data_IF_633826081343
#
_entry.id   IF_633826081343
#
_cell.length_a   1.000
_cell.length_b   1.000
_cell.length_c   1.000
_cell.angle_alpha   90.00
_cell.angle_beta   90.00
_cell.angle_gamma   90.00
#
_symmetry.space_group_name_H-M   'P 1'
#
loop_
_entity.id
_entity.type
_entity.pdbx_description
1 polymer ?
#
# COMPACT_ATOMS: atom_id res chain seq x y z
N UNK A 1 -23.30 23.19 15.44
CA UNK A 1 -22.31 22.56 16.07
C UNK A 1 -20.95 22.60 15.47
N UNK A 2 -19.91 22.81 15.93
CA UNK A 2 -18.74 23.20 15.22
C UNK A 2 -18.41 21.54 14.48
N UNK A 3 -17.94 21.77 13.49
CA UNK A 3 -18.09 20.45 12.33
C UNK A 3 -16.96 19.62 13.12
N UNK A 4 -17.66 18.41 12.72
CA UNK A 4 -16.43 17.24 13.01
C UNK A 4 -14.90 17.28 12.14
N UNK A 5 -14.73 18.02 12.20
CA UNK A 5 -13.37 17.86 11.21
C UNK A 5 -12.18 16.88 11.77
N UNK A 6 -12.24 15.84 11.16
CA UNK A 6 -11.67 14.54 11.12
C UNK A 6 -9.96 14.78 11.33
N UNK A 7 -9.27 14.08 11.76
CA UNK A 7 -7.97 14.57 12.45
C UNK A 7 -7.04 14.38 10.54
N UNK A 8 -7.45 13.99 9.77
CA UNK A 8 -6.98 14.74 8.30
C UNK A 8 -7.65 15.55 7.59
N UNK A 9 -8.65 16.37 8.26
CA UNK A 9 -9.57 17.46 8.07
C UNK A 9 -8.50 18.64 6.77
N UNK A 10 -9.04 18.80 5.41
CA UNK A 10 -7.78 19.84 4.58
C UNK A 10 -7.00 18.80 4.13
N UNK A 11 -6.86 17.64 4.39
CA UNK A 11 -5.40 16.78 3.66
C UNK A 11 -5.61 16.44 2.89
N UNK A 12 -5.17 16.38 1.84
CA UNK A 12 -5.25 15.66 0.39
C UNK A 12 -4.46 14.38 0.44
N UNK A 13 -5.27 13.42 -0.57
CA UNK A 13 -4.48 12.41 -0.36
C UNK A 13 -4.49 11.47 -1.53
N UNK A 14 -3.32 11.21 -2.48
CA UNK A 14 -3.73 10.54 -3.82
C UNK A 14 -3.44 8.70 -3.28
N UNK A 15 -4.57 7.89 -3.72
CA UNK A 15 -4.72 6.49 -3.56
C UNK A 15 -4.39 5.65 -5.08
N UNK A 16 -2.87 5.01 -4.47
CA UNK A 16 -3.11 4.00 -5.45
C UNK A 16 -3.36 2.51 -4.95
N UNK A 17 -3.74 2.02 -6.58
CA UNK A 17 -4.42 0.22 -6.23
C UNK A 17 -5.27 0.07 -6.31
N UNK A 18 -6.48 0.83 -5.79
CA UNK A 18 -7.77 0.09 -5.39
C UNK A 18 -8.47 -0.62 -7.16
N UNK A 19 -8.31 -2.12 -6.60
CA UNK A 19 -9.18 -3.00 -7.48
C UNK A 19 -10.57 -3.25 -7.40
N UNK A 20 -11.24 -3.29 -5.82
CA UNK A 20 -12.25 -3.75 -5.73
C UNK A 20 -12.60 -3.00 -4.63
N UNK A 21 -14.12 -3.31 -3.83
CA UNK A 21 -14.29 -2.62 -2.00
C UNK A 21 -13.30 -3.94 -1.31
N UNK A 22 -13.08 -4.90 -1.53
CA UNK A 22 -12.06 -5.93 -0.96
C UNK A 22 -10.28 -5.13 -0.91
N UNK A 23 -9.91 -4.48 -1.77
CA UNK A 23 -8.66 -4.07 -1.85
C UNK A 23 -8.29 -3.21 -0.58
N UNK A 24 -6.82 -3.24 0.02
CA UNK A 24 -6.31 -3.20 0.73
C UNK A 24 -6.32 -1.27 0.52
N UNK A 25 -5.91 -0.65 -0.24
CA UNK A 25 -5.96 0.73 -0.89
C UNK A 25 -7.18 1.02 -0.74
N UNK A 26 -8.37 0.13 -0.77
CA UNK A 26 -9.61 0.78 -0.28
C UNK A 26 -9.70 0.72 1.04
N UNK A 27 -9.69 -0.10 1.54
CA UNK A 27 -10.17 0.10 3.34
C UNK A 27 -9.10 1.38 3.92
N UNK A 28 -8.16 1.76 3.36
CA UNK A 28 -7.41 2.85 3.79
C UNK A 28 -8.31 4.29 3.17
N UNK A 29 -8.19 4.27 1.79
CA UNK A 29 -8.97 5.49 1.35
C UNK A 29 -10.54 5.77 1.85
N UNK A 30 -11.28 4.37 2.20
CA UNK A 30 -12.39 4.71 3.03
C UNK A 30 -12.42 5.30 4.36
N UNK A 31 -11.05 4.82 5.25
CA UNK A 31 -10.80 5.63 6.88
C UNK A 31 -9.95 6.65 6.58
N UNK A 32 -9.43 7.13 5.39
CA UNK A 32 -9.04 8.17 5.25
C UNK A 32 -9.79 9.73 4.94
N UNK A 33 -10.91 9.38 3.77
CA UNK A 33 -12.07 10.15 3.58
C UNK A 33 -12.92 10.22 4.92
N UNK A 34 -13.45 9.10 5.88
CA UNK A 34 -14.32 9.45 7.12
C UNK A 34 -13.52 9.73 8.54
N UNK A 35 -11.90 10.35 8.45
CA UNK A 35 -11.27 10.85 9.09
C UNK A 35 -10.82 12.69 8.50
N UNK A 36 -11.59 12.97 7.32
CA UNK A 36 -12.04 14.38 6.45
C UNK A 36 -11.27 14.49 5.71
N UNK A 37 -10.26 13.82 4.99
CA UNK A 37 -9.58 13.53 3.79
C UNK A 37 -10.13 14.23 2.71
N UNK A 38 -9.33 14.49 1.57
CA UNK A 38 -9.87 14.95 0.00
C UNK A 38 -9.02 14.02 -0.48
N UNK A 39 -9.82 12.99 -1.40
CA UNK A 39 -8.94 11.76 -1.97
C UNK A 39 -8.91 12.14 -3.15
N UNK A 40 -7.68 11.71 -4.17
CA UNK A 40 -8.06 11.39 -5.36
C UNK A 40 -7.25 9.60 -5.53
N UNK A 41 -7.65 9.22 -6.81
CA UNK A 41 -7.41 8.04 -7.11
C UNK A 41 -6.55 7.42 -8.35
N UNK A 42 -5.67 6.50 -8.42
CA UNK A 42 -5.43 5.89 -10.10
C UNK A 42 -5.78 5.01 -10.01
N UNK A 43 -5.99 4.30 -11.25
CA UNK A 43 -6.57 2.88 -12.15
C UNK A 43 -5.91 2.67 -13.07
N UNK A 44 -5.35 1.55 -13.63
CA UNK A 44 -4.94 0.96 -14.78
C UNK A 44 -5.73 0.96 -15.66
N UNK A 45 -6.30 0.90 -16.89
CA UNK A 45 -6.79 0.98 -18.09
C UNK A 45 -8.34 1.18 -17.62
N UNK A 46 -9.33 1.12 -18.41
CA UNK A 46 -10.67 0.93 -18.36
C UNK A 46 -11.90 0.39 -17.78
N UNK A 47 -11.19 -1.67 -17.77
CA UNK A 47 -11.67 -2.07 -16.67
C UNK A 47 -11.92 -1.42 -15.31
N UNK A 48 -10.23 -1.28 -14.78
CA UNK A 48 -10.32 -0.95 -12.91
C UNK A 48 -10.91 0.36 -12.91
N UNK A 49 -10.94 1.06 -14.32
CA UNK A 49 -11.37 2.65 -13.87
C UNK A 49 -13.11 2.36 -13.73
N UNK A 50 -14.01 1.75 -14.20
CA UNK A 50 -15.36 1.53 -14.05
C UNK A 50 -15.83 0.80 -12.82
N UNK A 51 -14.42 -0.28 -12.36
CA UNK A 51 -14.43 -0.47 -10.98
C UNK A 51 -14.73 0.54 -9.73
N UNK A 52 -13.72 1.46 -10.08
CA UNK A 52 -13.43 2.34 -9.18
C UNK A 52 -14.04 3.55 -8.91
N UNK A 53 -14.82 4.14 -10.26
CA UNK A 53 -15.90 4.94 -10.33
C UNK A 53 -16.70 5.16 -8.96
N UNK A 54 -17.66 4.43 -9.03
CA UNK A 54 -18.74 4.37 -7.93
C UNK A 54 -18.59 4.04 -6.28
N UNK A 55 -17.06 3.73 -6.29
CA UNK A 55 -16.01 3.39 -4.81
C UNK A 55 -15.91 5.18 -4.69
N UNK A 56 -14.95 5.53 -5.87
CA UNK A 56 -14.75 7.35 -6.04
C UNK A 56 -15.52 8.10 -4.97
N UNK A 57 -16.86 7.88 -5.67
CA UNK A 57 -18.08 8.39 -5.54
C UNK A 57 -18.75 8.84 -4.12
N UNK A 58 -18.05 7.30 -3.38
CA UNK A 58 -19.03 7.57 -2.49
C UNK A 58 -18.19 7.65 -1.23
N UNK A 59 -17.25 8.28 -1.66
CA UNK A 59 -16.19 8.98 -0.85
C UNK A 59 -15.95 10.58 -1.15
N UNK A 60 -16.70 10.90 -2.50
CA UNK A 60 -16.50 12.41 -2.65
C UNK A 60 -15.94 12.89 -3.39
N UNK A 61 -14.74 11.80 -4.28
CA UNK A 61 -14.19 12.15 -5.13
C UNK A 61 -14.32 11.75 -6.91
N UNK A 62 -13.55 13.17 -7.31
CA UNK A 62 -13.87 13.33 -8.92
C UNK A 62 -12.79 13.06 -9.70
N UNK A 63 -11.85 13.03 -8.64
CA UNK A 63 -10.70 12.91 -9.54
C UNK A 63 -10.07 11.29 -9.92
N UNK A 64 -10.01 11.11 -10.65
CA UNK A 64 -9.39 9.31 -11.34
C UNK A 64 -8.10 9.62 -12.57
N UNK A 65 -7.61 9.46 -12.20
CA UNK A 65 -6.15 9.31 -13.03
C UNK A 65 -5.84 7.96 -13.47
N UNK A 66 -6.01 7.52 -15.15
CA UNK A 66 -5.14 5.67 -15.35
C UNK A 66 -3.71 6.21 -15.34
N UNK A 67 -2.84 5.13 -15.12
CA UNK A 67 -1.65 5.20 -14.96
C UNK A 67 -1.16 3.43 -15.10
N UNK A 68 -0.51 3.33 -15.81
CA UNK A 68 0.67 2.38 -15.65
C UNK A 68 1.72 2.99 -15.10
N UNK A 69 2.36 2.10 -13.58
CA UNK A 69 3.53 2.60 -13.23
C UNK A 69 4.90 2.19 -14.03
N UNK A 70 4.60 1.32 -14.90
CA UNK A 70 6.16 0.98 -16.06
C UNK A 70 5.82 2.44 -17.25
N UNK A 71 4.93 2.65 -16.86
CA UNK A 71 5.08 4.38 -18.51
C UNK A 71 5.49 5.29 -17.54
N UNK A 72 6.57 6.08 -18.13
CA UNK A 72 7.23 7.17 -17.22
C UNK A 72 6.02 8.27 -18.39
N UNK A 73 5.81 7.97 -19.19
CA UNK A 73 4.86 9.04 -20.10
C UNK A 73 3.40 8.87 -18.91
N UNK A 74 2.69 8.28 -18.81
CA UNK A 74 1.60 7.52 -18.06
C UNK A 74 1.67 8.50 -16.85
N UNK A 75 3.04 8.13 -16.37
CA UNK A 75 3.23 9.21 -14.63
C UNK A 75 3.16 10.11 -14.84
N UNK A 76 4.13 11.06 -15.67
CA UNK A 76 4.15 12.09 -15.93
C UNK A 76 2.75 12.85 -16.56
N UNK A 77 1.80 12.19 -17.03
CA UNK A 77 0.40 12.72 -17.51
C UNK A 77 -0.07 12.68 -16.55
N UNK A 78 -0.26 11.87 -15.29
CA UNK A 78 -1.29 11.50 -14.36
C UNK A 78 -0.83 12.62 -13.34
N UNK A 79 0.31 12.93 -13.14
CA UNK A 79 0.74 13.97 -11.77
C UNK A 79 0.93 15.56 -12.25
N UNK A 80 1.00 15.42 -13.99
CA UNK A 80 0.66 17.02 -14.08
C UNK A 80 -0.77 17.12 -14.17
N UNK A 81 -1.89 16.61 -14.43
CA UNK A 81 -2.76 16.20 -14.45
C UNK A 81 -4.44 16.81 -12.78
N UNK A 82 -2.85 16.29 -12.14
CA UNK A 82 -3.21 16.16 -10.44
C UNK A 82 -2.46 17.66 -10.04
N UNK A 83 -1.37 17.99 -10.42
CA UNK A 83 -1.10 19.31 -10.33
C UNK A 83 -2.50 20.89 -10.66
N UNK A 84 -3.12 20.42 -11.72
CA UNK A 84 -4.04 20.97 -12.33
C UNK A 84 -5.28 21.34 -11.34
N UNK A 85 -5.15 20.10 -10.68
CA UNK A 85 -6.49 19.98 -9.54
C UNK A 85 -6.59 20.42 -8.42
N UNK A 86 -4.68 20.49 -7.61
CA UNK A 86 -4.53 20.46 -6.76
C UNK A 86 -3.17 21.04 -6.31
N UNK A 87 -2.85 22.38 -5.59
CA UNK A 87 -1.58 22.67 -5.14
C UNK A 87 -0.75 22.28 -4.81
N UNK A 88 -1.18 20.98 -4.11
CA UNK A 88 -0.61 20.24 -3.07
C UNK A 88 -0.82 19.19 -2.93
N UNK A 89 -0.14 17.93 -2.31
CA UNK A 89 -0.57 16.85 -1.57
C UNK A 89 0.13 16.38 -0.04
N UNK A 90 -0.90 15.97 0.14
CA UNK A 90 -0.57 16.19 1.77
C UNK A 90 -0.11 14.40 2.42
N UNK A 91 -0.61 13.39 1.34
CA UNK A 91 0.01 12.01 1.40
C UNK A 91 -0.39 11.09 0.25
N UNK A 92 0.39 10.35 0.12
CA UNK A 92 0.62 9.34 -0.92
C UNK A 92 0.37 8.10 -0.65
N UNK A 93 -0.11 7.41 -0.89
CA UNK A 93 -0.18 5.20 -0.81
C UNK A 93 -0.26 5.12 -1.90
N UNK A 94 0.50 4.08 -2.18
CA UNK A 94 1.48 3.57 -3.10
C UNK A 94 0.98 2.11 -2.50
N UNK A 95 -0.35 1.39 -3.27
CA UNK A 95 -0.86 -0.55 -3.00
C UNK A 95 -0.40 -0.85 -3.97
N UNK A 96 0.39 -0.61 -4.79
CA UNK A 96 0.63 -1.74 -6.25
C UNK A 96 1.58 -2.41 -5.91
N UNK A 97 1.39 -3.84 -6.82
CA UNK A 97 2.17 -5.25 -6.62
C UNK A 97 2.14 -6.15 -7.86
N UNK A 98 2.70 -6.41 -8.04
CA UNK A 98 2.71 -7.65 -9.57
C UNK A 98 3.95 -8.65 -9.75
N UNK A 99 3.41 -9.84 -9.78
CA UNK A 99 4.07 -11.02 -10.23
C UNK A 99 3.33 -11.88 -11.21
N UNK A 100 3.81 -12.56 -12.33
CA UNK A 100 3.27 -13.39 -13.28
C UNK A 100 3.20 -14.18 -11.86
N UNK A 101 1.45 -14.83 -12.11
CA UNK A 101 0.73 -16.27 -10.88
C UNK A 101 1.65 -17.19 -11.21
N UNK A 102 1.87 -17.40 -12.26
CA UNK A 102 2.34 -18.84 -13.11
C UNK A 102 3.92 -19.53 -11.89
N UNK A 103 4.49 -18.06 -11.89
CA UNK A 103 5.39 -18.45 -11.30
C UNK A 103 6.09 -18.13 -10.12
N UNK A 104 5.04 -17.80 -9.11
CA UNK A 104 4.70 -17.90 -7.82
C UNK A 104 4.66 -19.05 -6.66
N UNK A 105 4.02 -19.95 -7.64
CA UNK A 105 3.75 -21.40 -7.01
C UNK A 105 4.98 -22.21 -7.73
N UNK A 106 5.88 -23.10 -6.80
CA UNK A 106 6.85 -24.32 -7.25
C UNK A 106 8.14 -23.42 -6.27
N UNK A 107 8.99 -24.04 -7.03
CA UNK A 107 10.59 -23.33 -6.33
C UNK A 107 10.95 -22.20 -7.03
N UNK A 108 11.11 -21.53 -5.74
CA UNK A 108 11.90 -20.04 -6.34
C UNK A 108 12.74 -20.12 -7.18
N UNK A 109 13.73 -21.55 -7.12
CA UNK A 109 14.97 -21.31 -8.45
C UNK A 109 14.44 -21.26 -9.55
N UNK A 110 13.68 -21.09 -9.71
CA UNK A 110 12.53 -21.31 -11.05
C UNK A 110 12.26 -20.14 -11.93
N UNK A 111 12.22 -19.06 -11.08
CA UNK A 111 12.08 -18.03 -10.96
C UNK A 111 13.01 -16.98 -12.53
N UNK A 112 12.12 -16.64 -13.49
CA UNK A 112 12.45 -16.09 -14.57
C UNK A 112 13.02 -15.10 -14.24
N UNK A 113 14.08 -14.87 -15.05
CA UNK A 113 14.65 -13.32 -15.15
C UNK A 113 13.46 -12.08 -16.04
N UNK A 114 13.04 -12.53 -16.66
CA UNK A 114 11.75 -11.53 -17.40
C UNK A 114 10.65 -10.81 -15.89
N UNK A 115 10.41 -12.67 -15.03
CA UNK A 115 9.26 -12.36 -14.18
C UNK A 115 9.90 -11.19 -13.01
N UNK A 116 11.27 -12.10 -12.65
CA UNK A 116 12.52 -11.11 -11.83
C UNK A 116 12.44 -9.91 -11.69
N UNK A 117 12.43 -9.37 -12.99
CA UNK A 117 12.89 -7.61 -13.35
C UNK A 117 11.37 -7.39 -13.10
N UNK A 118 10.24 -7.83 -13.90
CA UNK A 118 9.18 -6.91 -13.73
C UNK A 118 8.33 -7.35 -12.63
N UNK A 119 8.69 -8.23 -11.82
CA UNK A 119 8.48 -7.77 -10.46
C UNK A 119 8.64 -6.44 -9.37
N UNK A 120 9.64 -6.44 -9.94
CA UNK A 120 10.83 -5.90 -8.78
C UNK A 120 10.58 -4.22 -9.04
N UNK A 121 10.33 -4.14 -10.61
CA UNK A 121 9.70 -3.04 -11.20
C UNK A 121 8.44 -2.45 -10.69
N UNK A 122 7.54 -3.13 -10.98
CA UNK A 122 6.19 -2.68 -10.79
C UNK A 122 5.93 -2.78 -9.15
N UNK A 123 6.13 -3.89 -8.46
CA UNK A 123 6.16 -3.99 -6.73
C UNK A 123 7.05 -3.47 -5.82
N UNK A 124 8.51 -2.49 -6.65
CA UNK A 124 9.88 -2.20 -5.66
C UNK A 124 9.77 -0.80 -6.48
N UNK A 125 10.59 -0.53 -7.63
CA UNK A 125 11.23 0.28 -8.05
C UNK A 125 9.58 1.38 -8.38
N UNK A 126 8.81 0.84 -8.92
CA UNK A 126 7.41 2.20 -8.96
C UNK A 126 7.33 3.03 -7.26
N UNK A 127 7.76 2.70 -6.37
CA UNK A 127 7.78 3.05 -5.40
C UNK A 127 8.46 4.90 -5.64
N UNK A 128 9.55 4.51 -5.75
CA UNK A 128 10.50 5.52 -6.10
C UNK A 128 10.39 6.46 -7.49
N UNK A 129 9.95 6.26 -8.51
CA UNK A 129 9.11 6.62 -9.64
C UNK A 129 7.69 7.29 -8.90
N UNK A 130 7.21 7.05 -8.07
CA UNK A 130 5.59 7.67 -7.93
C UNK A 130 6.03 8.93 -6.85
N UNK A 131 6.76 8.14 -6.07
CA UNK A 131 7.45 9.60 -4.61
C UNK A 131 8.52 10.82 -5.37
N UNK A 132 8.85 10.34 -6.25
CA UNK A 132 9.62 11.34 -7.16
C UNK A 132 8.71 12.17 -8.00
N UNK A 133 7.73 11.98 -8.56
CA UNK A 133 7.22 13.21 -8.75
C UNK A 133 5.49 13.61 -8.06
N UNK A 134 5.59 12.67 -7.01
CA UNK A 134 4.76 13.60 -5.93
C UNK A 134 5.35 14.78 -5.36
N UNK A 135 6.76 14.31 -4.99
CA UNK A 135 7.96 15.47 -4.59
C UNK A 135 7.61 16.88 -4.51
N UNK A 136 7.60 17.67 -5.87
CA UNK A 136 7.34 18.92 -6.04
C UNK A 136 6.08 19.24 -5.17
N UNK A 137 4.67 18.54 -5.22
CA UNK A 137 3.94 19.10 -4.61
C UNK A 137 3.87 18.53 -2.91
N UNK A 138 4.76 18.24 -2.55
CA UNK A 138 4.58 18.12 -1.23
C UNK A 138 6.09 18.88 -0.56
N UNK A 139 6.75 18.95 -1.44
CA UNK A 139 8.27 19.13 -0.22
C UNK A 139 7.85 20.72 0.73
N UNK A 140 7.29 21.72 -0.35
CA UNK A 140 7.30 23.01 0.66
C UNK A 140 6.16 23.21 2.35
N UNK A 141 5.43 21.64 1.90
CA UNK A 141 4.44 21.31 3.29
C UNK A 141 5.07 20.44 3.85
N UNK A 142 5.96 19.80 3.69
CA UNK A 142 5.78 18.03 3.97
C UNK A 142 4.76 17.16 3.52
N UNK A 143 5.04 16.00 4.20
CA UNK A 143 3.68 14.90 3.60
C UNK A 143 4.18 13.89 4.20
N UNK A 144 3.36 12.89 3.96
CA UNK A 144 3.70 11.51 3.96
C UNK A 144 3.37 10.34 2.72
N UNK A 145 4.95 9.36 2.30
CA UNK A 145 4.37 8.56 1.70
C UNK A 145 4.10 7.36 2.24
N UNK A 146 2.86 6.24 1.90
CA UNK A 146 3.13 5.21 2.62
C UNK A 146 2.85 4.38 1.77
N UNK A 147 3.47 2.49 1.63
CA UNK A 147 3.04 1.66 0.82
C UNK A 147 2.77 0.36 2.06
N UNK A 148 2.60 -0.60 0.85
CA UNK A 148 2.00 -1.68 1.03
C UNK A 148 3.24 -2.72 1.45
N UNK A 149 3.70 -3.65 2.41
CA UNK A 149 3.98 -4.44 2.37
C UNK A 149 3.83 -5.89 2.97
N UNK A 150 4.24 -7.15 2.85
CA UNK A 150 4.09 -8.03 3.56
C UNK A 150 5.31 -8.97 4.39
N UNK A 151 5.11 -10.08 5.35
CA UNK A 151 5.63 -10.31 6.00
C UNK A 151 6.92 -11.45 5.66
N UNK A 152 6.24 -11.79 3.89
CA UNK A 152 7.25 -12.53 3.21
C UNK A 152 8.56 -11.65 2.88
N UNK A 153 8.73 -10.27 2.75
CA UNK A 153 10.35 -9.78 2.96
C UNK A 153 11.02 -10.06 3.82
N UNK A 154 10.63 -10.46 5.14
CA UNK A 154 11.86 -10.97 5.92
C UNK A 154 11.66 -12.89 6.95
N UNK A 155 10.33 -13.15 6.46
CA UNK A 155 10.07 -14.83 6.18
C UNK A 155 9.96 -15.38 4.90
N UNK A 156 10.32 -16.31 4.60
CA UNK A 156 9.93 -17.43 3.59
C UNK A 156 8.31 -17.99 3.89
N UNK A 157 7.03 -17.14 2.69
CA UNK A 157 6.16 -17.50 2.88
C UNK A 157 5.97 -18.57 1.65
N UNK A 158 5.30 -19.77 1.81
CA UNK A 158 5.04 -20.62 0.73
C UNK A 158 4.27 -20.10 0.07
N UNK A 159 4.22 -19.98 -1.14
CA UNK A 159 4.20 -19.60 -2.90
C UNK A 159 4.21 -17.81 -3.04
N UNK A 160 4.82 -17.31 -2.20
CA UNK A 160 5.31 -16.20 -2.80
C UNK A 160 6.46 -15.60 -3.24
N UNK A 161 7.42 -16.94 -3.17
CA UNK A 161 8.58 -16.57 -4.24
C UNK A 161 9.10 -15.41 -4.55
N UNK A 162 9.21 -15.31 -5.38
CA UNK A 162 9.88 -13.32 -5.70
C UNK A 162 9.43 -12.57 -5.54
N UNK A 163 7.97 -12.31 -4.89
CA UNK A 163 7.42 -11.24 -4.13
C UNK A 163 8.25 -10.98 -2.75
N UNK A 164 8.40 -12.27 -2.32
CA UNK A 164 8.89 -11.79 -1.13
C UNK A 164 10.57 -10.88 -1.68
N UNK A 165 11.29 -11.39 -2.06
CA UNK A 165 12.42 -10.54 -2.70
C UNK A 165 11.82 -9.33 -2.87
N UNK A 166 11.05 -8.89 -4.16
CA UNK A 166 10.30 -7.74 -4.33
C UNK A 166 9.86 -7.18 -3.13
N UNK A 167 9.33 -7.49 -1.74
CA UNK A 167 8.73 -6.69 -0.73
C UNK A 167 10.11 -6.08 0.80
N UNK A 168 11.10 -6.88 0.30
CA UNK A 168 12.71 -6.77 0.54
C UNK A 168 12.93 -5.71 0.37
N UNK A 169 12.85 -5.28 -0.79
CA UNK A 169 13.61 -4.54 -1.63
C UNK A 169 12.42 -3.23 -1.68
N UNK A 170 11.37 -3.32 -1.54
CA UNK A 170 10.34 -2.21 -1.03
C UNK A 170 10.52 -1.71 -0.12
N UNK A 171 11.07 -2.35 1.00
CA UNK A 171 10.93 -2.20 2.82
C UNK A 171 12.80 -1.73 2.76
N UNK A 172 13.55 -1.99 2.06
CA UNK A 172 14.76 -1.17 1.64
C UNK A 172 14.51 0.55 1.08
N UNK A 173 13.74 0.31 0.28
CA UNK A 173 13.23 1.86 -0.85
C UNK A 173 12.77 2.94 0.44
N UNK A 174 11.62 2.22 0.97
CA UNK A 174 11.24 2.82 2.04
C UNK A 174 12.32 3.62 3.34
N UNK A 175 13.25 2.78 3.97
CA UNK A 175 14.17 3.47 4.51
C UNK A 175 15.28 4.53 3.28
N UNK A 176 15.62 4.12 2.67
CA UNK A 176 16.12 5.08 1.73
C UNK A 176 15.61 6.02 1.43
N UNK A 177 14.44 6.45 1.02
CA UNK A 177 13.24 7.68 0.67
C UNK A 177 13.09 8.51 1.90
N UNK A 178 12.55 7.62 3.19
CA UNK A 178 12.85 8.34 4.50
C UNK A 178 13.97 9.28 4.78
N UNK A 179 15.05 8.91 4.58
CA UNK A 179 16.08 9.27 4.77
C UNK A 179 16.50 10.73 4.09
N UNK A 180 16.23 10.47 2.50
CA UNK A 180 15.95 11.24 1.91
C UNK A 180 14.98 12.29 1.78
N UNK A 181 14.39 11.98 2.27
CA UNK A 181 12.85 13.34 2.19
C UNK A 181 12.49 13.60 3.31
N UNK A 182 13.23 13.26 4.50
CA UNK A 182 13.23 13.81 6.02
C UNK A 182 13.10 15.03 6.06
N UNK A 183 14.84 15.79 5.77
CA UNK A 183 15.06 17.04 5.86
C UNK A 183 13.91 17.73 5.07
N UNK A 184 12.99 17.59 3.85
CA UNK A 184 12.42 17.94 3.72
C UNK A 184 10.55 17.95 4.18
N UNK A 185 10.51 17.24 5.79
CA UNK A 185 9.45 17.10 6.09
C UNK A 185 8.59 15.80 5.75
N UNK A 186 8.72 15.49 5.35
CA UNK A 186 8.16 14.14 4.34
C UNK A 186 8.98 12.78 4.92
N UNK A 187 7.70 12.12 5.77
CA UNK A 187 7.88 10.81 5.91
C UNK A 187 7.41 9.47 4.99
N UNK A 188 8.36 8.71 4.98
CA UNK A 188 7.99 7.69 4.40
C UNK A 188 7.78 6.26 5.25
N UNK A 189 6.66 5.24 4.92
CA UNK A 189 6.51 4.17 6.18
C UNK A 189 5.82 3.26 4.89
N UNK A 190 5.78 1.66 5.78
CA UNK A 190 5.09 0.88 5.34
C UNK A 190 4.24 0.43 6.11
N UNK A 191 3.14 -0.29 5.58
CA UNK A 191 2.09 -1.21 6.32
C UNK A 191 2.57 -2.52 6.12
N UNK A 192 2.29 -3.23 7.15
CA UNK A 192 2.53 -4.73 6.68
C UNK A 192 1.25 -6.01 7.44
N UNK A 193 0.24 -6.04 6.26
CA UNK A 193 -1.12 -6.23 6.68
C UNK A 193 -1.04 -7.72 7.21
N UNK A 194 -1.21 -8.17 7.88
CA UNK A 194 -1.39 -10.08 7.92
C UNK A 194 -2.37 -10.63 6.54
N UNK A 195 -2.72 -11.53 6.29
CA UNK A 195 -3.50 -12.25 5.63
C UNK A 195 -4.59 -12.01 5.25
N UNK A 196 -5.40 -11.49 4.11
CA UNK A 196 -7.14 -10.79 4.09
C UNK A 196 -6.98 -10.78 2.45
N UNK A 197 -8.28 -11.26 2.54
CA UNK A 197 -9.22 -11.63 1.17
C UNK A 197 -9.20 -10.88 0.08
N UNK A 198 -8.49 -10.45 -0.71
CA UNK A 198 -8.26 -9.64 -1.23
C UNK A 198 -8.72 -10.37 -2.64
N UNK A 199 -8.17 -9.54 -4.06
CA UNK A 199 -8.00 -10.28 -5.58
C UNK A 199 -6.68 -10.01 -5.28
N UNK A 200 -5.54 -9.43 -4.90
CA UNK A 200 -4.17 -10.07 -5.02
C UNK A 200 -3.90 -11.26 -4.32
N UNK A 201 -4.58 -11.16 -3.34
CA UNK A 201 -4.33 -12.61 -2.47
C UNK A 201 -4.96 -13.79 -2.91
N UNK A 202 -5.57 -13.75 -3.83
CA UNK A 202 -6.48 -14.92 -4.65
C UNK A 202 -5.55 -15.40 -5.79
N UNK A 203 -4.42 -14.65 -6.30
CA UNK A 203 -3.53 -15.06 -7.20
C UNK A 203 -2.60 -15.37 -6.46
N UNK A 204 -2.44 -16.24 -5.22
CA UNK A 204 -0.98 -16.38 -4.08
C UNK A 204 -2.05 -18.00 -4.18
N UNK A 205 -1.15 -19.15 -4.46
CA UNK A 205 -1.85 -20.41 -4.10
C UNK A 205 -1.41 -20.64 -2.34
N UNK A 206 -2.74 -21.07 -2.28
CA UNK A 206 -3.27 -21.67 -0.48
C UNK A 206 -3.38 -20.62 0.56
N UNK A 207 -3.57 -19.24 -0.21
CA UNK A 207 -3.95 -18.61 0.73
C UNK A 207 -4.84 -18.65 1.75
N UNK A 208 -6.07 -19.70 1.52
CA UNK A 208 -6.82 -19.95 2.37
C UNK A 208 -5.99 -20.75 4.23
N UNK A 209 -5.45 -21.30 3.57
CA UNK A 209 -4.19 -22.26 4.50
C UNK A 209 -3.50 -20.75 5.13
N UNK A 210 -2.92 -20.11 4.30
CA UNK A 210 -2.46 -19.04 5.34
C UNK A 210 -3.25 -18.34 6.02
N UNK A 211 -4.18 -17.83 6.15
CA UNK A 211 -5.54 -16.81 6.36
C UNK A 211 -5.78 -17.87 7.74
N UNK A 212 -5.61 -19.14 7.56
CA UNK A 212 -6.87 -19.91 8.74
C UNK A 212 -5.52 -20.13 9.81
N UNK A 213 -3.99 -20.38 9.31
CA UNK A 213 -2.70 -20.41 10.08
C UNK A 213 -2.43 -19.26 11.19
N UNK A 214 -2.45 -17.94 10.58
CA UNK A 214 -2.64 -16.67 11.08
C UNK A 214 -4.26 -16.60 12.07
N UNK A 215 -4.85 -16.78 11.65
CA UNK A 215 -6.24 -16.65 12.48
C UNK A 215 -6.11 -17.38 13.79
N UNK A 216 -5.62 -18.86 13.44
CA UNK A 216 -5.52 -20.00 14.75
C UNK A 216 -4.39 -19.54 15.39
N UNK A 217 -3.09 -19.26 15.07
CA UNK A 217 -1.88 -18.69 15.85
C UNK A 217 -1.47 -17.68 16.55
N UNK A 218 -1.85 -16.20 15.46
CA UNK A 218 -1.70 -14.91 16.06
C UNK A 218 -1.83 -14.72 17.34
N UNK A 219 -0.97 -13.75 18.38
CA UNK A 219 -1.48 -13.62 19.58
C UNK A 219 -2.92 -12.85 19.75
N UNK A 220 -3.43 -11.93 18.93
CA UNK A 220 -4.61 -11.39 18.80
C UNK A 220 -5.94 -12.75 18.57
N UNK A 221 -5.61 -13.93 17.79
CA UNK A 221 -6.68 -15.16 17.06
C UNK A 221 -7.37 -14.33 16.16
N UNK A 222 -6.63 -13.30 14.97
CA UNK A 222 -7.50 -12.72 14.36
C UNK A 222 -6.74 -12.40 13.44
N UNK A 223 -7.38 -12.20 12.14
CA UNK A 223 -6.17 -11.98 10.93
C UNK A 223 -6.72 -10.02 10.75
N UNK A 224 -5.68 -9.22 10.35
CA UNK A 224 -6.06 -7.95 9.95
C UNK A 224 -7.33 -7.74 9.28
N UNK A 225 -7.85 -6.75 9.68
CA UNK A 225 -9.00 -6.41 8.61
C UNK A 225 -8.84 -4.96 7.72
N UNK A 226 -9.80 -4.82 6.96
CA UNK A 226 -9.46 -3.15 6.57
C UNK A 226 -9.29 -2.29 7.25
N UNK A 227 -9.97 -2.35 7.93
CA UNK A 227 -10.61 -1.01 9.11
C UNK A 227 -9.10 -0.85 9.93
N UNK A 228 -8.22 -2.01 10.27
CA UNK A 228 -7.33 -2.15 10.89
C UNK A 228 -6.65 -1.20 10.28
N UNK A 229 -5.99 -1.87 9.16
CA UNK A 229 -5.14 -1.25 8.41
C UNK A 229 -5.24 0.00 7.94
N UNK A 230 -6.65 0.70 7.73
CA UNK A 230 -7.03 2.13 7.76
C UNK A 230 -6.81 2.82 8.63
N UNK A 231 -7.50 2.42 9.71
CA UNK A 231 -6.96 3.59 11.14
C UNK A 231 -5.68 3.30 11.24
N UNK A 232 -4.89 2.41 10.99
CA UNK A 232 -2.88 2.71 10.84
C UNK A 232 -2.43 3.14 9.89
N UNK A 233 -2.89 3.10 8.56
CA UNK A 233 -2.85 4.41 7.54
C UNK A 233 -3.70 5.89 8.25
N UNK A 234 -4.12 6.17 8.22
CA UNK A 234 -4.54 7.56 8.94
C UNK A 234 -3.92 7.94 10.13
N UNK A 235 -3.14 6.97 11.13
CA UNK A 235 -2.32 7.35 12.10
C UNK A 235 -1.39 8.10 11.52
N UNK A 236 -0.39 7.41 10.35
CA UNK A 236 0.64 7.52 9.94
C UNK A 236 0.24 8.57 8.70
N UNK A 237 -0.43 9.19 8.39
CA UNK A 237 -1.29 10.47 7.27
C UNK A 237 -1.39 11.61 8.19
N UNK A 238 -1.62 11.32 9.48
CA UNK A 238 -2.09 12.54 10.61
C UNK A 238 -0.99 13.11 11.29
N UNK A 239 -1.60 13.66 12.30
CA UNK A 239 0.25 14.95 13.14
C UNK A 239 0.50 13.87 14.36
N UNK A 240 -0.50 12.79 14.96
CA UNK A 240 0.00 11.65 15.59
C UNK A 240 1.26 10.80 15.15
N UNK A 241 1.09 10.86 13.51
CA UNK A 241 2.63 9.68 13.01
C UNK A 241 3.90 10.74 12.91
N UNK A 242 3.70 11.93 13.57
CA UNK A 242 4.68 13.26 12.74
C UNK A 242 6.16 12.55 12.98
N UNK A 243 6.43 11.72 14.03
CA UNK A 243 7.98 10.86 14.39
C UNK A 243 7.84 9.88 13.74
N UNK A 244 6.91 9.45 13.04
CA UNK A 244 7.11 7.80 12.75
C UNK A 244 7.55 8.03 11.18
N UNK A 245 9.24 7.50 10.86
CA UNK A 245 9.34 7.60 9.31
C UNK A 245 10.49 6.52 9.03
N UNK A 246 10.19 5.74 8.57
CA UNK A 246 11.50 4.53 7.99
C UNK A 246 10.83 3.04 8.87
N UNK A 247 9.81 2.94 8.94
CA UNK A 247 9.21 2.19 9.66
C UNK A 247 8.40 1.44 8.97
N UNK A 248 8.25 -0.04 9.23
CA UNK A 248 7.61 -1.22 9.12
C UNK A 248 6.50 -1.56 10.11
N UNK A 249 5.10 -1.17 10.08
CA UNK A 249 4.36 -1.07 11.07
C UNK A 249 3.40 -2.74 10.72
N UNK A 250 3.55 -3.61 11.46
CA UNK A 250 2.78 -4.77 11.09
C UNK A 250 1.57 -4.51 12.06
N UNK A 251 0.31 -4.73 11.04
CA UNK A 251 -1.13 -5.00 11.29
C UNK A 251 -1.42 -6.73 11.13
N UNK A 252 -1.06 -7.51 11.70
CA UNK A 252 -1.46 -8.81 11.94
C UNK A 252 -1.44 -9.83 13.15
N UNK A 253 -2.65 -9.03 14.15
CA UNK A 253 -2.77 -9.89 15.45
C UNK A 253 -1.67 -10.16 15.97
N UNK A 254 -0.20 -9.89 15.95
CA UNK A 254 0.79 -10.24 16.32
C UNK A 254 1.73 -11.08 15.67
N UNK A 255 1.89 -11.68 14.52
CA UNK A 255 1.64 -12.91 14.20
C UNK A 255 3.24 -12.67 13.72
N UNK A 256 3.80 -11.68 13.45
CA UNK A 256 5.38 -11.41 13.36
C UNK A 256 6.04 -12.14 14.10
N UNK A 257 5.79 -12.04 15.51
CA UNK A 257 6.42 -12.29 16.67
C UNK A 257 7.20 -13.46 16.84
N UNK A 258 5.73 -14.48 16.15
CA UNK A 258 5.71 -15.75 16.63
C UNK A 258 7.38 -16.81 15.98
N UNK A 259 7.84 -17.51 17.10
CA UNK A 259 9.33 -18.41 16.35
C UNK A 259 8.31 -19.40 16.06
N UNK A 260 7.11 -20.17 16.45
CA UNK A 260 6.31 -21.55 16.43
C UNK A 260 4.82 -21.11 16.22
N UNK A 261 3.78 -22.29 16.10
CA UNK A 261 2.84 -21.97 15.77
C UNK A 261 3.09 -22.27 17.48
N UNK A 262 1.36 -22.37 17.78
CA UNK A 262 0.81 -22.63 19.47
C UNK A 262 0.80 -24.31 19.89
N UNK A 263 0.66 -24.28 20.35
CA UNK A 263 1.60 -25.83 20.86
C UNK A 263 0.58 -26.84 20.82
N UNK A 264 -1.18 -26.00 20.43
CA UNK A 264 -2.29 -26.63 20.27
C UNK A 264 -2.47 -26.71 18.63
N UNK A 265 -1.88 -26.35 18.20
CA UNK A 265 -1.75 -26.22 16.60
C UNK A 265 -0.64 -26.94 16.21
N UNK A 266 0.49 -27.45 17.09
CA UNK A 266 1.49 -28.58 16.19
C UNK A 266 0.98 -29.97 16.25
#
# INVERSE_FOLDING_TARGET
>A
MPGNDGVLAGKRGLIMGVANDRSIAWGIAKACAEAGAELAFTYQGEAFGKRLEPLAQSVGSDVMLDVDVTDDASLDAAFSALQERWDRLDFLVHAIAYSDKSELTGRFLNTSRANFANSMDISAYSLIEVARRAHPMMVEHGGTVLTLTYLGSSRVTPNYNVMGVAKAALESAVRYLASDLGPEGIRVNAISPGPMKTLAASAIGGVRRTYRHTETNAPLRSNATLEAVGGTAVYLCSDAGSCTSGEIIHVDGGFHVLGMPNIENL
#
